data_IF_806966800603
#
_entry.id   IF_806966800603
#
_cell.length_a   1.000
_cell.length_b   1.000
_cell.length_c   1.000
_cell.angle_alpha   90.00
_cell.angle_beta   90.00
_cell.angle_gamma   90.00
#
_symmetry.space_group_name_H-M   'P 1'
#
loop_
_entity.id
_entity.type
_entity.pdbx_description
1 polymer ?
#
# COMPACT_ATOMS: atom_id res chain seq x y z
N UNK A 1 -23.89 -4.74 33.01
CA UNK A 1 -22.44 -4.41 32.60
C UNK A 1 -21.90 -4.34 31.36
N UNK A 2 -21.91 -3.18 30.48
CA UNK A 2 -21.61 -2.91 29.17
C UNK A 2 -19.73 -2.88 29.40
N UNK A 3 -19.04 -3.71 28.93
CA UNK A 3 -17.66 -3.98 28.29
C UNK A 3 -17.68 -2.92 27.16
N UNK A 4 -17.35 -1.66 27.54
CA UNK A 4 -16.23 -1.39 26.31
C UNK A 4 -15.21 -1.81 26.28
N UNK A 5 -15.48 -2.64 24.42
CA UNK A 5 -14.19 -3.10 24.18
C UNK A 5 -13.17 -2.17 23.89
N UNK A 6 -11.87 -2.75 24.21
CA UNK A 6 -10.76 -2.31 23.74
C UNK A 6 -10.79 -1.82 22.75
N UNK A 7 -10.31 -0.76 21.86
CA UNK A 7 -10.40 0.26 20.91
C UNK A 7 -10.07 -0.59 19.92
N UNK A 8 -10.45 -1.28 19.11
CA UNK A 8 -9.65 -1.94 17.97
C UNK A 8 -9.43 -0.88 17.08
N UNK A 9 -8.10 -1.42 17.01
CA UNK A 9 -7.34 0.10 16.62
C UNK A 9 -6.78 -1.48 15.03
N UNK A 10 -6.69 -2.31 14.49
CA UNK A 10 -6.23 -3.19 13.33
C UNK A 10 -6.93 -2.04 12.12
N UNK A 11 -8.44 -1.83 11.77
CA UNK A 11 -8.89 -1.37 10.65
C UNK A 11 -7.97 -0.12 10.82
N UNK A 12 -7.64 0.96 11.45
CA UNK A 12 -6.34 2.23 11.55
C UNK A 12 -5.19 2.05 11.18
N UNK A 13 -4.33 0.61 11.45
CA UNK A 13 -3.31 0.50 11.05
C UNK A 13 -3.23 -0.18 9.62
N UNK A 14 -4.20 -1.18 9.23
CA UNK A 14 -4.52 -1.34 7.82
C UNK A 14 -4.50 -0.37 6.80
N UNK A 15 -5.56 0.48 7.08
CA UNK A 15 -5.50 1.76 6.20
C UNK A 15 -4.29 2.83 6.14
N UNK A 16 -3.19 2.81 7.73
CA UNK A 16 -2.35 3.19 7.51
C UNK A 16 -1.11 2.55 6.72
N UNK A 17 -1.06 1.61 7.19
CA UNK A 17 -0.43 0.80 6.17
C UNK A 17 -0.43 0.48 4.57
N UNK A 18 -1.85 0.14 4.57
CA UNK A 18 -2.31 0.79 3.07
C UNK A 18 -1.84 1.77 2.44
N UNK A 19 -2.14 2.96 2.98
CA UNK A 19 -2.00 4.57 2.69
C UNK A 19 -0.24 4.74 2.07
N UNK A 20 0.64 4.34 3.42
CA UNK A 20 1.84 4.11 2.55
C UNK A 20 2.49 3.36 2.13
N UNK A 21 1.74 1.84 1.65
CA UNK A 21 2.69 1.22 0.80
C UNK A 21 2.16 1.69 -1.11
N UNK A 22 0.79 2.10 -0.68
CA UNK A 22 0.51 3.34 -2.09
C UNK A 22 1.26 4.57 -2.35
N UNK A 23 1.81 5.34 -1.74
CA UNK A 23 2.14 6.52 -1.82
C UNK A 23 4.14 5.84 -1.83
N UNK A 24 4.68 4.96 -1.57
CA UNK A 24 5.61 4.19 -1.67
C UNK A 24 5.69 3.71 -3.16
N UNK A 25 5.00 3.37 -3.56
CA UNK A 25 4.34 2.39 -5.20
C UNK A 25 4.14 4.07 -6.27
N UNK A 26 3.82 5.14 -5.96
CA UNK A 26 3.54 5.97 -6.43
C UNK A 26 4.58 6.80 -6.85
N UNK A 27 5.76 6.89 -5.67
CA UNK A 27 6.86 7.99 -5.71
C UNK A 27 7.77 7.13 -6.83
N UNK A 28 7.97 5.64 -6.44
CA UNK A 28 8.89 5.06 -7.35
C UNK A 28 8.53 4.96 -9.21
N UNK A 29 7.04 5.01 -9.14
CA UNK A 29 6.58 5.15 -10.60
C UNK A 29 6.78 6.59 -10.84
N UNK A 30 5.97 7.92 -10.20
CA UNK A 30 6.97 9.35 -10.55
C UNK A 30 8.26 9.08 -11.01
N UNK A 31 9.28 8.53 -9.92
CA UNK A 31 10.75 9.06 -10.10
C UNK A 31 11.01 7.69 -11.58
N UNK A 32 10.24 6.90 -11.84
CA UNK A 32 10.38 6.42 -13.24
C UNK A 32 10.01 6.81 -14.41
N UNK A 33 9.03 7.28 -14.07
CA UNK A 33 8.42 8.60 -15.40
C UNK A 33 9.52 9.44 -15.34
N UNK A 34 10.03 10.64 -14.46
CA UNK A 34 10.48 11.23 -14.47
C UNK A 34 12.15 11.01 -14.73
N UNK A 35 12.78 10.14 -15.01
CA UNK A 35 13.83 9.30 -15.47
C UNK A 35 14.00 9.26 -16.61
N UNK A 36 12.48 8.61 -17.08
CA UNK A 36 12.74 7.96 -18.16
C UNK A 36 12.87 9.36 -18.95
N UNK A 37 11.63 10.43 -19.10
CA UNK A 37 11.85 11.43 -19.50
C UNK A 37 13.00 12.74 -19.72
N UNK A 38 13.45 12.30 -18.72
CA UNK A 38 14.83 13.25 -18.59
C UNK A 38 15.91 12.08 -19.83
N UNK A 39 15.98 10.86 -19.23
CA UNK A 39 16.86 10.43 -19.92
C UNK A 39 17.22 10.33 -21.92
N UNK A 40 16.00 10.31 -22.11
CA UNK A 40 15.68 9.85 -23.75
C UNK A 40 15.85 11.18 -24.38
N UNK A 41 16.39 12.32 -23.56
CA UNK A 41 16.23 13.88 -24.19
C UNK A 41 15.40 14.43 -25.08
N UNK A 42 13.99 13.62 -25.61
CA UNK A 42 13.01 14.03 -26.15
C UNK A 42 11.84 13.92 -25.05
N UNK A 43 10.92 14.79 -24.90
CA UNK A 43 9.70 14.27 -23.86
C UNK A 43 8.76 13.45 -24.81
N UNK A 44 9.16 12.15 -23.93
CA UNK A 44 8.63 10.63 -23.52
C UNK A 44 7.22 10.93 -23.15
N UNK A 45 7.41 11.36 -22.08
CA UNK A 45 5.66 11.30 -21.62
C UNK A 45 5.45 12.81 -21.39
N UNK A 46 4.29 13.66 -21.33
CA UNK A 46 3.94 14.78 -20.83
C UNK A 46 3.70 14.93 -19.62
N UNK A 47 3.67 16.20 -19.17
CA UNK A 47 3.04 16.04 -17.78
C UNK A 47 1.68 15.55 -17.03
N UNK A 48 0.63 15.76 -18.14
CA UNK A 48 -0.43 15.16 -17.88
C UNK A 48 -0.77 13.93 -17.68
N UNK A 49 0.41 13.56 -18.70
CA UNK A 49 0.17 11.96 -18.66
C UNK A 49 1.05 11.50 -17.42
N UNK A 50 2.31 11.57 -16.94
CA UNK A 50 2.90 11.24 -15.74
C UNK A 50 1.41 11.43 -14.47
N UNK A 51 0.81 12.56 -14.37
CA UNK A 51 -0.17 13.47 -13.34
C UNK A 51 -1.21 12.18 -13.40
N UNK A 52 -1.67 11.86 -14.55
CA UNK A 52 -2.71 10.99 -14.53
C UNK A 52 -2.39 9.63 -13.98
N UNK A 53 -1.00 9.15 -14.66
CA UNK A 53 -0.48 8.08 -14.33
C UNK A 53 -0.50 7.89 -12.57
N UNK A 54 0.64 8.74 -11.91
CA UNK A 54 0.43 8.72 -10.71
C UNK A 54 -0.96 8.36 -9.99
N UNK A 55 -1.27 9.19 -10.28
CA UNK A 55 -2.84 9.27 -9.90
C UNK A 55 -3.41 7.83 -9.95
N UNK A 56 -3.82 7.42 -11.14
CA UNK A 56 -3.91 6.01 -11.72
C UNK A 56 -3.16 4.94 -10.73
N UNK A 57 -2.05 4.63 -10.40
CA UNK A 57 -0.95 4.20 -9.72
C UNK A 57 -1.52 4.08 -8.33
N UNK A 58 -1.67 5.43 -7.97
CA UNK A 58 -1.85 5.72 -6.38
C UNK A 58 -3.07 5.06 -5.99
N UNK A 59 -4.10 5.18 -7.09
CA UNK A 59 -5.34 4.60 -6.49
C UNK A 59 -5.71 3.11 -6.64
N UNK A 60 -5.35 2.57 -7.80
CA UNK A 60 -4.87 1.12 -7.94
C UNK A 60 -3.90 0.55 -6.76
N UNK A 61 -3.47 0.75 -6.33
CA UNK A 61 -2.20 0.22 -5.33
C UNK A 61 -2.88 0.80 -3.97
N UNK A 62 -3.90 1.91 -3.29
CA UNK A 62 -4.41 1.66 -2.40
C UNK A 62 -5.70 0.81 -2.30
N UNK A 63 -6.43 0.48 -3.62
CA UNK A 63 -7.74 -0.64 -3.24
C UNK A 63 -6.57 -2.00 -3.22
N UNK A 64 -5.64 -2.32 -4.14
CA UNK A 64 -4.73 -3.67 -3.81
C UNK A 64 -4.05 -3.68 -2.26
N UNK A 65 -3.51 -2.74 -1.66
CA UNK A 65 -2.98 -2.94 0.04
C UNK A 65 -4.42 -3.25 0.69
N UNK A 66 -5.28 -2.19 0.56
CA UNK A 66 -6.67 -2.60 1.41
C UNK A 66 -7.25 -3.92 1.49
N UNK A 67 -6.69 -4.86 0.27
CA UNK A 67 -7.50 -6.05 0.28
C UNK A 67 -6.01 -6.83 0.25
N UNK A 68 -5.20 -6.50 0.56
CA UNK A 68 -3.96 -7.48 1.16
C UNK A 68 -3.83 -7.59 1.92
N UNK A 69 -3.25 -6.45 3.00
CA UNK A 69 -2.80 -6.02 4.26
C UNK A 69 -3.81 -6.69 5.25
N UNK A 70 -5.29 -7.04 5.06
CA UNK A 70 -5.71 -7.96 5.66
C UNK A 70 -4.78 -9.31 5.87
N UNK A 71 -5.12 -9.86 5.05
CA UNK A 71 -4.85 -11.19 4.97
C UNK A 71 -3.36 -11.56 5.03
N UNK A 72 -2.41 -10.66 4.94
CA UNK A 72 -1.33 -10.64 5.63
C UNK A 72 -1.02 -10.60 7.11
N UNK A 73 -2.05 -9.74 7.63
CA UNK A 73 -2.04 -9.51 9.11
C UNK A 73 -2.22 -11.25 9.85
N UNK A 74 -3.90 -11.81 8.91
CA UNK A 74 -4.67 -13.21 9.55
C UNK A 74 -3.37 -14.27 8.74
N UNK A 75 -2.75 -14.04 8.08
CA UNK A 75 -1.61 -14.73 7.91
C UNK A 75 -0.72 -15.03 9.15
N UNK A 76 0.11 -13.79 9.36
CA UNK A 76 0.60 -13.60 10.55
C UNK A 76 0.67 -14.24 11.86
N UNK A 77 -0.67 -14.01 12.28
CA UNK A 77 -1.61 -14.65 13.50
C UNK A 77 -1.63 -15.54 13.04
N UNK A 78 -1.99 -16.55 12.12
CA UNK A 78 -1.95 -18.28 11.91
C UNK A 78 -0.67 -18.42 12.18
N UNK A 79 0.37 -18.09 11.57
CA UNK A 79 1.80 -18.30 12.03
C UNK A 79 2.23 -18.21 13.14
N UNK A 80 2.04 -17.42 13.95
CA UNK A 80 2.15 -17.28 14.96
C UNK A 80 1.90 -18.45 16.15
N UNK A 81 -0.05 -18.63 15.88
CA UNK A 81 -0.63 -19.51 16.87
C UNK A 81 0.36 -21.22 16.42
N UNK A 82 0.69 -21.49 14.99
CA UNK A 82 1.36 -22.53 14.59
C UNK A 82 2.79 -22.94 15.05
N UNK A 83 3.32 -21.77 15.70
CA UNK A 83 4.65 -21.59 15.91
C UNK A 83 4.67 -21.99 17.34
N UNK A 84 3.66 -21.67 18.15
CA UNK A 84 3.05 -22.30 20.00
C UNK A 84 2.36 -23.42 19.94
N UNK A 85 4.03 -24.42 19.82
CA UNK A 85 3.72 -25.42 20.08
C UNK A 85 2.97 -26.28 21.15
N UNK A 86 2.15 -27.31 21.17
CA UNK A 86 1.60 -27.48 22.69
C UNK A 86 2.06 -28.41 23.71
N UNK A 87 2.00 -28.26 24.70
CA UNK A 87 2.60 -28.47 25.71
C UNK A 87 2.76 -30.03 26.18
#
# INVERSE_FOLDING_TARGET
MVTFGSADNRPKVVLLLSLATSIVLDIIFLSGALLTNISRGEIAYTHVDMAAGSIFVFVISMIISLSLWPRIADWFESKEKNNKIPE
#
